data_IF_599733488585
#
_entry.id   IF_599733488585
#
_cell.length_a   1.000
_cell.length_b   1.000
_cell.length_c   1.000
_cell.angle_alpha   90.00
_cell.angle_beta   90.00
_cell.angle_gamma   90.00
#
_symmetry.space_group_name_H-M   'P 1'
#
loop_
_entity.id
_entity.type
_entity.pdbx_description
1 polymer ?
#
# COMPACT_ATOMS: atom_id res chain seq x y z
N UNK A 1 -35.70 -47.57 -0.26
CA UNK A 1 -35.88 -46.43 -1.08
C UNK A 1 -36.37 -45.15 -0.66
N UNK A 2 -37.55 -45.25 -0.11
CA UNK A 2 -38.12 -43.91 0.60
C UNK A 2 -37.39 -43.13 1.68
N UNK A 3 -36.23 -43.06 2.11
CA UNK A 3 -35.53 -42.28 3.10
C UNK A 3 -34.45 -41.93 1.80
N UNK A 4 -33.77 -42.75 1.09
CA UNK A 4 -32.71 -42.20 0.12
C UNK A 4 -33.35 -41.04 -1.00
N UNK A 5 -34.46 -41.11 -0.96
CA UNK A 5 -35.04 -40.15 -2.28
C UNK A 5 -35.56 -39.40 -1.26
N UNK A 6 -36.03 -38.82 -0.07
CA UNK A 6 -35.92 -37.70 0.44
C UNK A 6 -34.89 -36.84 1.11
N UNK A 7 -33.41 -37.68 1.57
CA UNK A 7 -32.40 -37.19 2.27
C UNK A 7 -32.20 -36.43 0.89
N UNK A 8 -32.09 -37.41 -0.23
CA UNK A 8 -31.39 -36.88 -1.92
C UNK A 8 -31.94 -35.45 -2.14
N UNK A 9 -33.13 -35.19 -1.94
CA UNK A 9 -33.89 -34.21 -2.60
C UNK A 9 -33.46 -32.89 -1.20
N UNK A 10 -33.57 -33.18 0.92
CA UNK A 10 -32.94 -32.50 1.08
C UNK A 10 -31.63 -31.51 0.93
N UNK A 11 -30.98 -32.80 0.40
CA UNK A 11 -29.61 -32.09 -0.33
C UNK A 11 -29.63 -31.25 -0.77
N UNK A 12 -30.00 -31.93 -2.08
CA UNK A 12 -29.83 -30.85 -2.94
C UNK A 12 -30.77 -29.49 -2.45
N UNK A 13 -31.74 -29.44 -1.85
CA UNK A 13 -32.31 -27.93 -1.43
C UNK A 13 -31.77 -27.63 -0.45
N UNK A 14 -30.99 -28.23 0.37
CA UNK A 14 -30.14 -27.74 1.05
C UNK A 14 -28.88 -26.95 0.74
N UNK A 15 -28.21 -28.16 -0.60
CA UNK A 15 -27.74 -27.09 -0.93
C UNK A 15 -27.34 -26.24 -1.82
N UNK A 16 -28.66 -25.95 -2.73
CA UNK A 16 -29.11 -24.23 -3.01
C UNK A 16 -29.35 -23.18 -2.34
N UNK A 17 -30.20 -24.10 -0.96
CA UNK A 17 -30.10 -22.84 -0.26
C UNK A 17 -28.31 -21.82 0.58
N UNK A 18 -27.81 -23.02 0.86
CA UNK A 18 -26.57 -22.61 1.37
C UNK A 18 -25.84 -21.56 0.86
N UNK A 19 -25.57 -22.05 -0.77
CA UNK A 19 -25.03 -21.53 -1.80
C UNK A 19 -25.69 -20.22 -1.75
N UNK A 20 -27.26 -19.88 -2.39
CA UNK A 20 -27.62 -18.66 -2.09
C UNK A 20 -27.72 -18.13 -1.13
N UNK A 21 -27.45 -18.45 0.35
CA UNK A 21 -27.31 -18.03 1.20
C UNK A 21 -25.83 -17.15 1.51
N UNK A 22 -24.80 -17.70 1.08
CA UNK A 22 -23.59 -17.31 1.08
C UNK A 22 -23.11 -16.74 0.02
N UNK A 23 -24.05 -16.40 -1.21
CA UNK A 23 -23.86 -15.28 -2.22
C UNK A 23 -24.55 -14.05 -1.66
N UNK A 24 -25.50 -14.23 -0.87
CA UNK A 24 -26.14 -13.19 -0.64
C UNK A 24 -25.86 -12.12 0.61
N UNK A 25 -24.54 -12.74 1.14
CA UNK A 25 -23.91 -12.45 2.28
C UNK A 25 -23.09 -11.64 1.61
N UNK A 26 -22.64 -12.26 0.31
CA UNK A 26 -21.57 -10.91 -0.03
C UNK A 26 -20.05 -10.77 0.70
N UNK A 27 -19.75 -11.95 0.31
CA UNK A 27 -18.03 -11.94 1.26
C UNK A 27 -16.81 -11.30 1.23
N UNK A 28 -17.21 -11.32 -0.04
CA UNK A 28 -15.91 -10.37 -0.81
C UNK A 28 -16.02 -9.02 -1.46
N UNK A 29 -15.52 -7.80 -1.17
CA UNK A 29 -15.65 -6.57 -1.97
C UNK A 29 -15.48 -6.70 -3.33
N UNK A 30 -16.03 -5.65 -4.24
CA UNK A 30 -15.88 -5.70 -5.68
C UNK A 30 -14.69 -6.44 -6.10
N UNK A 31 -14.57 -7.30 -7.29
CA UNK A 31 -13.18 -7.37 -7.61
C UNK A 31 -12.89 -6.47 -8.41
N UNK A 32 -11.68 -6.07 -8.44
CA UNK A 32 -11.31 -4.35 -9.49
C UNK A 32 -10.08 -4.82 -9.68
N UNK A 33 -10.00 -5.79 -10.09
CA UNK A 33 -8.40 -6.12 -10.92
C UNK A 33 -8.82 -7.53 -11.96
N UNK A 34 -8.12 -7.36 -12.67
CA UNK A 34 -7.84 -8.60 -13.48
C UNK A 34 -7.61 -10.35 -13.13
N UNK A 35 -6.47 -10.08 -11.63
CA UNK A 35 -6.82 -11.03 -10.81
C UNK A 35 -7.54 -11.76 -10.71
N UNK A 36 -8.45 -10.53 -9.63
CA UNK A 36 -9.34 -10.71 -9.00
C UNK A 36 -10.61 -11.76 -9.57
N UNK A 37 -10.64 -11.00 -10.94
CA UNK A 37 -11.66 -12.13 -11.97
C UNK A 37 -11.66 -13.76 -11.94
N UNK A 38 -9.82 -13.98 -12.18
CA UNK A 38 -9.85 -15.37 -12.38
C UNK A 38 -9.69 -16.23 -10.46
N UNK A 39 -9.78 -15.44 -9.84
CA UNK A 39 -10.05 -15.62 -8.51
C UNK A 39 -10.94 -15.75 -7.87
N UNK A 40 -12.11 -14.99 -8.16
CA UNK A 40 -13.43 -15.02 -7.96
C UNK A 40 -14.50 -15.88 -8.24
N UNK A 41 -13.68 -16.52 -9.73
CA UNK A 41 -14.06 -17.33 -10.96
C UNK A 41 -13.58 -19.01 -9.84
N UNK A 42 -12.47 -19.15 -9.90
CA UNK A 42 -12.23 -20.07 -9.14
C UNK A 42 -12.95 -20.46 -7.45
N UNK A 43 -13.00 -19.45 -6.47
CA UNK A 43 -13.70 -19.13 -5.27
C UNK A 43 -15.62 -19.32 -5.71
N UNK A 44 -15.90 -19.16 -6.59
CA UNK A 44 -17.34 -19.55 -6.68
C UNK A 44 -17.77 -20.96 -7.09
N UNK A 45 -16.89 -21.63 -8.01
CA UNK A 45 -16.61 -23.17 -7.79
C UNK A 45 -15.96 -23.78 -6.53
N UNK A 46 -15.88 -23.01 -5.95
CA UNK A 46 -15.26 -23.58 -4.18
C UNK A 46 -16.14 -23.62 -3.34
N UNK A 47 -17.12 -22.79 -3.48
CA UNK A 47 -18.65 -21.77 -3.00
C UNK A 47 -19.11 -23.11 -2.95
N UNK A 48 -19.67 -23.40 -4.51
CA UNK A 48 -20.72 -24.72 -4.76
C UNK A 48 -20.23 -26.10 -4.32
N UNK A 49 -19.06 -26.34 -4.62
CA UNK A 49 -18.80 -27.40 -4.48
C UNK A 49 -19.13 -28.14 -2.88
N UNK A 50 -18.40 -26.65 -1.69
CA UNK A 50 -19.02 -26.83 -0.29
C UNK A 50 -20.21 -26.84 0.03
N UNK A 51 -20.72 -26.15 -0.53
CA UNK A 51 -21.99 -25.67 -0.23
C UNK A 51 -22.95 -27.33 -0.33
N UNK A 52 -22.57 -27.88 -1.66
CA UNK A 52 -23.14 -29.13 -1.72
C UNK A 52 -22.38 -30.70 -0.60
N UNK A 53 -20.98 -30.31 -0.80
CA UNK A 53 -20.53 -31.37 0.35
C UNK A 53 -20.91 -31.03 2.16
N UNK A 54 -21.26 -29.68 2.33
CA UNK A 54 -21.88 -29.63 3.55
C UNK A 54 -23.00 -29.88 3.56
N UNK A 55 -24.26 -30.00 2.64
CA UNK A 55 -25.13 -30.64 2.18
C UNK A 55 -25.20 -31.76 2.54
N UNK A 56 -24.49 -32.68 1.46
CA UNK A 56 -24.32 -34.01 1.67
C UNK A 56 -23.93 -34.62 2.70
N UNK A 57 -23.77 -34.14 4.01
CA UNK A 57 -23.10 -34.31 5.00
C UNK A 57 -23.82 -34.27 6.10
N UNK A 58 -24.20 -33.07 6.69
CA UNK A 58 -25.26 -32.21 7.28
C UNK A 58 -26.62 -33.55 7.35
N UNK A 59 -27.27 -32.70 5.85
CA UNK A 59 -28.45 -33.37 5.66
C UNK A 59 -28.75 -35.52 6.26
N UNK A 60 -27.65 -35.92 5.53
CA UNK A 60 -28.52 -37.29 5.94
C UNK A 60 -27.94 -37.51 7.86
N UNK A 61 -27.12 -36.41 8.33
CA UNK A 61 -26.64 -36.59 9.69
C UNK A 61 -27.82 -36.07 10.62
N UNK A 62 -28.25 -35.08 10.30
CA UNK A 62 -30.14 -34.36 10.77
C UNK A 62 -30.97 -35.68 10.81
N UNK A 63 -31.29 -35.89 9.42
CA UNK A 63 -32.32 -36.63 8.90
C UNK A 63 -32.01 -37.82 9.56
N UNK A 64 -30.58 -38.91 10.14
CA UNK A 64 -30.48 -39.93 10.78
C UNK A 64 -31.00 -39.70 12.93
N UNK A 65 -30.67 -38.96 12.97
CA UNK A 65 -30.80 -38.00 14.34
C UNK A 65 -32.26 -38.20 14.72
N UNK A 66 -33.42 -37.47 13.80
CA UNK A 66 -34.51 -37.62 13.62
C UNK A 66 -35.31 -38.56 13.32
N UNK A 67 -34.98 -39.00 12.31
CA UNK A 67 -35.90 -40.28 11.48
C UNK A 67 -35.82 -41.26 12.05
N UNK A 68 -34.46 -41.65 12.45
CA UNK A 68 -34.18 -42.88 12.76
C UNK A 68 -33.92 -43.06 14.36
N UNK A 69 -34.43 -42.14 15.11
CA UNK A 69 -34.08 -41.63 16.92
C UNK A 69 -35.30 -43.43 17.08
N UNK A 70 -34.48 -43.79 18.35
CA UNK A 70 -35.07 -44.98 18.91
C UNK A 70 -36.18 -44.52 19.60
N UNK A 71 -37.50 -44.79 19.58
CA UNK A 71 -39.02 -45.05 19.92
C UNK A 71 -38.81 -45.02 21.43
N UNK A 72 -40.22 -44.79 22.51
CA UNK A 72 -40.07 -44.89 23.76
C UNK A 72 -40.58 -46.29 23.45
N UNK A 73 -40.05 -47.08 24.26
CA UNK A 73 -40.51 -48.53 24.68
C UNK A 73 -40.38 -49.52 23.54
N UNK A 74 -39.27 -49.34 22.39
CA UNK A 74 -38.50 -50.12 21.90
C UNK A 74 -37.39 -50.27 21.99
N UNK A 75 -38.03 -52.15 21.89
CA UNK A 75 -36.60 -52.86 22.33
C UNK A 75 -36.16 -53.74 21.36
N UNK A 76 -36.21 -53.41 20.34
CA UNK A 76 -35.91 -54.35 18.98
C UNK A 76 -34.13 -53.84 18.06
N UNK A 77 -33.48 -54.74 18.10
CA UNK A 77 -32.19 -54.02 17.46
C UNK A 77 -32.25 -53.87 16.13
N UNK A 78 -31.83 -52.94 15.76
CA UNK A 78 -31.75 -52.25 14.12
C UNK A 78 -31.34 -53.61 13.37
N UNK A 79 -31.54 -53.26 12.00
CA UNK A 79 -30.35 -54.63 11.14
C UNK A 79 -29.06 -54.32 10.93
N UNK A 80 -28.31 -55.53 11.01
CA UNK A 80 -27.00 -55.27 11.38
C UNK A 80 -26.47 -55.41 9.68
N UNK A 81 -25.68 -54.00 9.58
CA UNK A 81 -25.31 -53.52 8.30
C UNK A 81 -23.90 -53.54 8.58
N UNK A 82 -22.93 -54.09 8.21
CA UNK A 82 -21.28 -53.78 8.19
C UNK A 82 -20.64 -53.11 7.03
N UNK A 83 -21.49 -52.66 6.75
CA UNK A 83 -20.63 -52.02 5.48
C UNK A 83 -21.14 -51.71 3.94
N UNK A 84 -20.45 -51.31 3.08
CA UNK A 84 -21.03 -51.09 1.36
C UNK A 84 -20.01 -50.71 0.41
N UNK A 85 -19.14 -51.98 0.18
CA UNK A 85 -17.92 -51.64 -0.96
C UNK A 85 -18.01 -50.99 -2.18
N UNK A 86 -19.52 -51.03 -2.58
CA UNK A 86 -19.75 -50.27 -3.59
C UNK A 86 -19.57 -48.72 -3.52
N UNK A 87 -20.51 -48.43 -2.52
CA UNK A 87 -20.35 -46.80 -1.86
C UNK A 87 -19.17 -46.52 -1.24
N UNK A 88 -18.48 -47.26 -0.90
CA UNK A 88 -16.95 -47.00 -0.37
C UNK A 88 -15.61 -46.70 -1.57
N UNK A 89 -16.12 -47.10 -2.50
CA UNK A 89 -15.52 -47.28 -3.68
C UNK A 89 -16.07 -45.81 -4.36
N UNK A 90 -16.92 -45.25 -4.20
CA UNK A 90 -17.79 -44.47 -5.00
C UNK A 90 -17.24 -43.14 -4.19
N UNK A 91 -17.25 -43.32 -2.34
CA UNK A 91 -16.95 -41.80 -1.97
C UNK A 91 -15.36 -41.75 -1.78
N UNK A 92 -14.41 -42.43 -2.78
CA UNK A 92 -13.22 -42.68 -2.36
C UNK A 92 -12.86 -41.80 -3.71
N UNK A 93 -13.23 -42.63 -4.81
CA UNK A 93 -12.86 -42.07 -6.26
C UNK A 93 -13.65 -40.41 -6.90
N UNK A 94 -14.58 -40.45 -6.37
CA UNK A 94 -15.35 -38.94 -6.58
C UNK A 94 -14.36 -37.97 -5.70
N UNK A 95 -14.24 -37.55 -4.35
CA UNK A 95 -14.03 -36.81 -4.29
C UNK A 95 -12.47 -36.70 -4.80
N UNK A 96 -11.41 -37.62 -4.76
CA UNK A 96 -10.63 -37.78 -5.42
C UNK A 96 -10.04 -37.13 -6.87
N UNK A 97 -11.03 -37.42 -7.63
CA UNK A 97 -11.29 -36.49 -9.21
C UNK A 97 -12.06 -35.81 -8.73
N UNK A 98 -12.43 -34.63 -7.99
CA UNK A 98 -12.71 -33.44 -7.77
C UNK A 98 -11.76 -32.79 -6.92
N UNK A 99 -10.71 -33.31 -6.48
CA UNK A 99 -9.74 -32.18 -5.46
C UNK A 99 -8.59 -32.34 -7.22
N UNK A 100 -8.28 -33.49 -7.93
CA UNK A 100 -7.77 -33.43 -8.82
C UNK A 100 -8.16 -32.22 -10.27
N UNK A 101 -9.54 -32.08 -9.98
CA UNK A 101 -9.80 -31.06 -10.65
C UNK A 101 -9.53 -29.59 -10.38
N UNK A 102 -9.75 -29.39 -9.14
CA UNK A 102 -9.60 -28.19 -8.44
C UNK A 102 -7.91 -27.90 -8.17
N UNK A 103 -7.30 -28.89 -8.26
CA UNK A 103 -5.79 -28.73 -8.54
C UNK A 103 -5.53 -28.19 -9.63
N UNK A 104 -6.10 -28.97 -10.62
CA UNK A 104 -5.89 -27.93 -12.45
C UNK A 104 -6.44 -26.60 -12.22
N UNK A 105 -7.54 -26.47 -11.62
CA UNK A 105 -7.99 -25.02 -11.92
C UNK A 105 -7.02 -24.20 -11.08
N UNK A 106 -6.68 -24.29 -10.13
CA UNK A 106 -6.03 -23.57 -9.61
C UNK A 106 -4.52 -23.04 -9.48
N UNK A 107 -4.34 -24.53 -10.62
CA UNK A 107 -2.74 -23.81 -11.45
C UNK A 107 -2.81 -23.00 -12.67
N UNK A 108 -4.23 -23.24 -12.58
CA UNK A 108 -4.28 -22.33 -13.95
C UNK A 108 -4.52 -20.57 -13.94
N UNK A 109 -5.42 -20.85 -12.78
CA UNK A 109 -5.87 -19.34 -11.87
C UNK A 109 -4.69 -18.88 -11.53
N UNK A 110 -3.75 -19.87 -10.85
CA UNK A 110 -2.47 -19.01 -10.57
C UNK A 110 -1.36 -18.95 -11.82
N UNK A 111 -1.37 -19.44 -13.23
CA UNK A 111 -0.60 -18.95 -13.95
C UNK A 111 -1.10 -17.79 -14.21
N UNK A 112 -2.17 -17.77 -14.88
CA UNK A 112 -3.31 -16.44 -15.27
C UNK A 112 -2.78 -15.15 -14.44
N UNK A 113 -3.02 -15.40 -12.97
CA UNK A 113 -2.74 -14.27 -12.07
C UNK A 113 -1.31 -13.73 -12.27
N UNK A 114 -0.17 -14.67 -12.51
CA UNK A 114 1.40 -14.12 -12.72
C UNK A 114 1.52 -13.83 -14.06
N UNK A 115 0.68 -13.72 -15.16
CA UNK A 115 1.26 -13.47 -16.36
C UNK A 115 1.82 -12.03 -16.41
N UNK A 116 2.82 -11.96 -16.64
CA UNK A 116 3.87 -10.55 -17.16
C UNK A 116 3.18 -10.13 -18.56
N UNK A 117 3.13 -8.99 -18.37
CA UNK A 117 3.02 -8.25 -19.47
C UNK A 117 4.41 -7.34 -19.26
N UNK A 118 5.12 -7.33 -20.33
CA UNK A 118 6.56 -6.40 -21.07
C UNK A 118 6.47 -5.29 -20.61
N UNK A 119 4.91 -4.22 -20.83
CA UNK A 119 5.02 -3.21 -20.78
C UNK A 119 4.37 -2.40 -20.20
N UNK A 120 4.13 -3.41 -18.56
CA UNK A 120 3.92 -3.34 -17.30
C UNK A 120 4.59 -1.96 -16.89
N UNK A 121 4.27 -0.79 -16.31
CA UNK A 121 4.85 0.13 -15.78
C UNK A 121 5.35 0.03 -13.92
N UNK A 122 6.48 0.36 -13.30
CA UNK A 122 6.67 -0.69 -12.44
C UNK A 122 6.41 0.64 -11.47
N UNK A 123 5.93 0.32 -10.57
CA UNK A 123 6.46 1.33 -9.29
C UNK A 123 7.02 0.31 -8.58
N UNK A 124 8.17 1.01 -7.27
CA UNK A 124 8.67 0.48 -6.36
C UNK A 124 8.00 1.15 -5.32
N UNK A 125 7.75 -0.03 -4.20
CA UNK A 125 7.45 0.07 -2.99
C UNK A 125 8.36 0.23 -1.90
N UNK A 126 8.16 0.71 -0.89
CA UNK A 126 8.95 0.61 0.24
C UNK A 126 8.09 0.47 1.23
N UNK A 127 8.38 -0.24 2.22
CA UNK A 127 7.62 -1.20 3.34
C UNK A 127 8.42 -0.45 4.70
N UNK A 128 8.02 0.08 5.60
CA UNK A 128 8.94 0.56 7.06
C UNK A 128 7.43 0.45 7.76
N UNK A 129 7.82 0.57 9.39
CA UNK A 129 6.62 0.54 10.36
C UNK A 129 6.47 2.08 10.04
N UNK A 130 5.45 2.50 10.31
CA UNK A 130 4.10 1.76 9.87
C UNK A 130 3.93 2.40 8.48
N UNK A 131 3.93 2.60 7.24
CA UNK A 131 4.57 3.89 6.02
C UNK A 131 4.36 2.70 4.80
N UNK A 132 4.02 3.27 3.97
CA UNK A 132 4.02 2.97 2.79
C UNK A 132 4.79 3.95 2.09
N UNK A 133 5.29 3.86 1.13
CA UNK A 133 6.24 4.54 0.08
C UNK A 133 6.11 4.57 -1.61
N UNK A 134 5.64 5.17 -2.22
CA UNK A 134 5.43 4.89 -4.00
C UNK A 134 6.79 5.44 -4.81
N UNK A 135 7.40 4.82 -5.09
CA UNK A 135 8.68 5.91 -6.05
C UNK A 135 8.11 5.02 -7.19
N UNK A 136 7.56 6.11 -8.30
CA UNK A 136 7.43 6.15 -10.09
C UNK A 136 8.85 6.35 -10.58
N UNK A 137 10.02 5.74 -10.98
CA UNK A 137 11.06 5.59 -11.22
C UNK A 137 11.11 6.10 -12.92
N UNK A 138 10.10 6.07 -13.32
CA UNK A 138 9.59 6.62 -15.08
C UNK A 138 9.83 7.95 -14.91
N UNK A 139 9.56 8.61 -14.12
CA UNK A 139 8.68 9.58 -13.62
C UNK A 139 9.41 10.65 -12.60
N UNK A 140 10.20 10.07 -12.13
CA UNK A 140 11.18 10.60 -11.03
C UNK A 140 11.09 11.21 -10.05
N UNK A 141 9.27 10.45 -9.17
CA UNK A 141 9.14 11.09 -8.00
C UNK A 141 8.87 10.37 -7.11
N UNK A 142 8.54 10.21 -5.80
CA UNK A 142 7.81 9.49 -4.77
C UNK A 142 6.57 10.33 -4.43
N UNK A 143 5.68 9.26 -4.03
CA UNK A 143 4.33 9.65 -3.66
C UNK A 143 3.81 8.69 -2.79
N UNK A 144 3.42 9.49 -1.68
CA UNK A 144 2.89 8.58 -0.18
C UNK A 144 1.34 7.93 -0.59
N UNK A 145 0.55 8.15 -1.64
CA UNK A 145 -0.75 7.67 -2.17
C UNK A 145 -0.25 7.02 -3.03
N UNK A 146 -0.95 5.53 -3.67
CA UNK A 146 -0.93 4.63 -4.47
C UNK A 146 -1.58 5.42 -5.73
N UNK A 147 -1.05 5.86 -7.01
CA UNK A 147 -2.35 5.77 -8.09
C UNK A 147 -1.78 4.82 -9.29
N UNK A 148 -2.94 4.75 -9.69
CA UNK A 148 -2.60 3.69 -10.96
C UNK A 148 -3.31 3.96 -12.19
N UNK A 149 -3.09 3.47 -13.52
CA UNK A 149 -3.79 3.51 -14.48
C UNK A 149 -4.37 2.36 -14.65
N UNK A 150 -5.89 2.77 -14.95
CA UNK A 150 -7.18 1.30 -15.31
C UNK A 150 -6.73 0.72 -16.50
N UNK A 151 -6.69 -0.85 -16.55
CA UNK A 151 -6.53 -1.44 -17.64
C UNK A 151 -4.81 -1.50 -17.97
N UNK A 152 -4.21 -0.89 -16.97
CA UNK A 152 -2.58 -1.55 -17.32
C UNK A 152 -1.90 -2.23 -16.14
N UNK A 153 -1.04 -3.38 -16.59
CA UNK A 153 -0.35 -3.68 -15.70
C UNK A 153 0.75 -2.99 -14.97
N UNK A 154 0.69 -3.15 -13.89
CA UNK A 154 1.62 -2.51 -12.92
C UNK A 154 2.76 -3.56 -12.56
N UNK A 155 3.85 -3.57 -12.58
CA UNK A 155 4.73 -4.23 -11.40
C UNK A 155 5.37 -3.77 -10.60
N UNK A 156 4.73 -3.83 -9.22
CA UNK A 156 5.42 -3.44 -7.98
C UNK A 156 6.51 -4.47 -7.46
N UNK A 157 7.67 -3.16 -7.47
CA UNK A 157 8.83 -4.00 -7.28
C UNK A 157 8.71 -3.90 -5.71
N UNK A 158 9.09 -4.39 -4.16
CA UNK A 158 8.85 -4.33 -3.01
C UNK A 158 9.75 -4.76 -2.15
N UNK A 159 10.58 -3.72 -1.65
CA UNK A 159 11.17 -4.18 -0.88
C UNK A 159 11.02 -3.39 0.67
N UNK A 160 11.44 -4.28 2.14
CA UNK A 160 11.34 -3.33 3.23
C UNK A 160 12.09 -2.92 3.92
N UNK A 161 12.43 -2.07 4.96
CA UNK A 161 13.65 -1.92 5.64
C UNK A 161 13.56 -2.32 6.75
N UNK A 162 12.77 -3.03 7.57
CA UNK A 162 12.94 -3.47 9.34
C UNK A 162 12.37 -4.76 9.30
N UNK A 163 10.89 -5.10 9.11
CA UNK A 163 10.35 -6.31 9.52
C UNK A 163 9.56 -6.71 8.21
N UNK A 164 9.03 -7.86 8.60
CA UNK A 164 8.38 -8.51 7.32
C UNK A 164 6.75 -7.43 7.24
N UNK A 165 6.24 -7.18 5.70
CA UNK A 165 5.39 -6.53 5.78
C UNK A 165 4.36 -7.51 4.85
N UNK A 166 2.91 -7.13 4.28
CA UNK A 166 2.53 -7.82 3.27
C UNK A 166 1.53 -6.89 2.88
N UNK A 167 2.14 -6.10 1.24
CA UNK A 167 0.99 -5.86 0.73
C UNK A 167 -0.10 -6.27 0.08
N UNK A 168 -1.30 -5.48 0.73
CA UNK A 168 -2.57 -6.26 0.04
C UNK A 168 -3.55 -5.40 -0.01
N UNK A 169 -4.25 -5.32 -1.30
CA UNK A 169 -5.28 -4.51 -1.58
C UNK A 169 -6.38 -5.26 -1.33
N UNK A 170 -7.57 -5.21 -0.49
CA UNK A 170 -8.83 -6.40 -0.65
C UNK A 170 -9.41 -6.61 -2.13
N UNK A 171 -9.61 -5.43 -2.89
CA UNK A 171 -10.35 -5.62 -4.08
C UNK A 171 -9.51 -6.29 -5.04
N UNK A 172 -8.03 -6.07 -5.31
CA UNK A 172 -7.36 -7.03 -6.22
C UNK A 172 -6.81 -8.70 -6.01
N UNK A 173 -7.74 -9.21 -4.67
CA UNK A 173 -7.64 -10.42 -4.56
C UNK A 173 -6.05 -10.99 -4.27
N UNK A 174 -4.84 -10.38 -4.58
CA UNK A 174 -3.76 -10.68 -4.65
C UNK A 174 -2.80 -10.04 -3.49
N UNK A 175 -2.36 -10.65 -2.66
CA UNK A 175 -1.07 -10.41 -1.87
C UNK A 175 -0.14 -10.79 -1.64
N UNK A 176 1.06 -9.53 -1.18
CA UNK A 176 2.23 -10.39 -1.83
C UNK A 176 3.39 -9.99 -0.07
N UNK A 177 4.07 -10.86 0.03
CA UNK A 177 4.94 -10.89 1.59
C UNK A 177 6.02 -10.01 0.93
N UNK A 178 6.63 -8.84 1.95
CA UNK A 178 8.06 -8.22 1.70
C UNK A 178 8.64 -8.52 2.42
N UNK A 179 10.16 -9.22 2.07
CA UNK A 179 10.59 -9.23 3.18
C UNK A 179 11.98 -8.74 3.15
N UNK A 180 12.65 -8.86 4.01
CA UNK A 180 13.69 -7.54 4.37
C UNK A 180 15.19 -8.17 3.52
N UNK A 181 15.37 -7.78 2.67
CA UNK A 181 17.00 -8.37 2.11
C UNK A 181 16.53 -8.88 0.87
N UNK A 182 15.36 -9.05 0.40
CA UNK A 182 14.93 -9.15 -1.29
C UNK A 182 13.97 -8.17 -1.50
N UNK A 183 14.37 -7.80 -3.14
CA UNK A 183 12.89 -7.94 -3.53
C UNK A 183 11.94 -8.66 -3.68
N UNK A 184 10.67 -8.35 -3.60
CA UNK A 184 9.28 -9.23 -3.95
C UNK A 184 9.14 -8.39 -4.87
N UNK A 185 8.31 -9.07 -6.04
CA UNK A 185 7.01 -8.53 -7.24
C UNK A 185 6.15 -9.08 -6.72
N UNK A 186 4.99 -8.36 -7.41
CA UNK A 186 3.40 -8.55 -7.38
C UNK A 186 3.30 -7.74 -8.47
N UNK A 187 2.40 -8.65 -9.71
CA UNK A 187 1.77 -8.05 -10.93
C UNK A 187 0.12 -7.87 -10.31
N UNK A 188 -0.60 -6.44 -10.80
CA UNK A 188 -1.48 -6.25 -10.73
C UNK A 188 -2.20 -5.02 -11.83
N UNK A 189 -3.47 -5.41 -12.81
CA UNK A 189 -4.26 -4.51 -13.67
C UNK A 189 -5.43 -4.57 -13.32
N UNK A 190 -5.66 -3.23 -12.29
CA UNK A 190 -6.90 -2.73 -11.98
C UNK A 190 -8.09 -2.52 -13.02
N UNK A 191 -9.04 -2.91 -12.84
CA UNK A 191 -10.12 -3.12 -14.13
C UNK A 191 -11.18 -2.37 -13.29
N UNK A 192 -11.41 -1.27 -12.29
CA UNK A 192 -12.28 -0.64 -12.13
C UNK A 192 -11.41 0.39 -11.30
N UNK A 193 -12.70 2.31 -11.96
CA UNK A 193 -12.12 3.17 -11.35
C UNK A 193 -12.28 3.15 -10.01
N UNK A 194 -11.50 4.20 -9.22
CA UNK A 194 -11.79 4.26 -8.19
C UNK A 194 -12.92 4.97 -8.05
N UNK A 195 -13.99 5.00 -6.97
CA UNK A 195 -15.26 6.05 -6.78
C UNK A 195 -14.70 7.18 -5.80
N UNK A 196 -15.26 8.76 -6.75
CA UNK A 196 -15.32 9.55 -5.81
C UNK A 196 -15.13 9.25 -4.10
N UNK A 197 -14.83 10.18 -3.26
CA UNK A 197 -14.43 9.53 -2.25
C UNK A 197 -14.48 8.18 -1.21
N UNK A 198 -14.24 7.46 -2.20
CA UNK A 198 -13.93 6.16 -1.30
C UNK A 198 -12.86 5.77 -2.39
N UNK A 199 -11.58 5.58 -1.71
CA UNK A 199 -10.05 5.57 -2.04
C UNK A 199 -10.40 3.83 -1.58
N UNK A 200 -9.89 3.12 -2.78
CA UNK A 200 -8.69 1.72 -2.23
C UNK A 200 -7.83 1.58 -1.19
N UNK A 201 -7.81 0.78 -0.65
CA UNK A 201 -6.44 0.93 -0.06
C UNK A 201 -5.56 -0.05 0.40
N UNK A 202 -4.15 0.33 0.55
CA UNK A 202 -3.64 -0.95 1.18
C UNK A 202 -3.66 -1.23 2.22
N UNK A 203 -3.22 -1.97 2.97
CA UNK A 203 -2.76 -2.38 3.95
C UNK A 203 -2.23 -3.45 4.15
N UNK A 204 -1.42 -3.35 5.61
CA UNK A 204 -0.10 -4.58 5.89
C UNK A 204 -1.10 -5.91 6.38
N UNK A 205 -0.76 -7.09 5.28
CA UNK A 205 -1.25 -8.07 5.67
C UNK A 205 -0.69 -9.42 6.95
N UNK A 206 0.60 -8.78 7.12
CA UNK A 206 1.62 -9.33 7.75
C UNK A 206 1.35 -8.48 9.05
N UNK A 207 2.07 -9.04 10.94
CA UNK A 207 1.89 -8.26 11.84
C UNK A 207 3.42 -7.98 11.81
N UNK A 208 3.06 -6.66 11.73
CA UNK A 208 4.52 -5.89 11.82
C UNK A 208 4.81 -5.04 13.17
N UNK A 209 3.92 -4.91 13.98
CA UNK A 209 4.61 -4.07 15.07
C UNK A 209 2.91 -3.43 15.87
N UNK A 210 2.77 -2.63 16.78
CA UNK A 210 2.16 -2.49 17.98
C UNK A 210 1.33 -1.67 16.37
N UNK A 211 1.59 -1.02 15.65
CA UNK A 211 0.33 0.33 15.26
C UNK A 211 0.78 -0.78 13.85
N UNK A 212 0.49 -2.41 13.45
CA UNK A 212 0.02 -2.72 12.37
C UNK A 212 -1.48 -2.40 11.90
N UNK A 213 -2.51 -2.07 12.40
CA UNK A 213 -3.55 -2.25 11.90
C UNK A 213 -3.84 -0.83 11.34
N UNK A 214 -2.63 0.42 12.02
CA UNK A 214 -2.99 1.69 11.03
C UNK A 214 -2.36 2.27 9.75
N UNK A 215 -1.18 0.63 9.22
CA UNK A 215 -0.58 1.01 8.39
C UNK A 215 -1.57 0.40 6.64
N UNK A 216 -2.39 1.47 6.97
CA UNK A 216 -2.84 1.70 5.28
C UNK A 216 -2.55 2.95 4.87
N UNK A 217 -2.63 2.93 3.55
CA UNK A 217 -2.77 3.95 2.73
C UNK A 217 -3.94 4.13 1.84
N UNK A 218 -3.90 5.16 0.91
CA UNK A 218 -4.30 5.35 -0.34
C UNK A 218 -4.14 5.02 -1.77
N UNK A 219 -5.35 3.93 -2.30
CA UNK A 219 -4.88 3.73 -3.89
C UNK A 219 -5.54 3.94 -4.26
N UNK A 220 -5.26 4.78 -5.63
CA UNK A 220 -6.25 5.38 -6.67
C UNK A 220 -6.14 5.01 -7.85
N UNK A 221 -7.30 4.53 -8.68
CA UNK A 221 -7.23 4.03 -10.23
C UNK A 221 -7.93 4.85 -10.82
N UNK A 222 -7.33 5.25 -11.45
CA UNK A 222 -8.07 6.68 -12.67
C UNK A 222 -7.60 6.23 -13.97
N UNK A 223 -8.15 7.08 -14.86
CA UNK A 223 -8.50 6.95 -16.19
C UNK A 223 -6.71 7.32 -16.88
N UNK A 224 -6.40 6.41 -17.81
CA UNK A 224 -4.80 6.87 -18.03
C UNK A 224 -4.24 8.29 -18.44
N UNK A 225 -5.39 9.33 -19.01
CA UNK A 225 -4.93 10.74 -19.15
C UNK A 225 -5.00 11.33 -17.50
N UNK A 226 -5.67 11.19 -16.85
CA UNK A 226 -5.77 11.42 -15.72
C UNK A 226 -4.28 11.13 -14.53
N UNK A 227 -4.10 9.50 -15.00
CA UNK A 227 -3.00 9.49 -14.20
C UNK A 227 -1.85 10.07 -14.66
N UNK A 228 -1.61 10.30 -15.92
CA UNK A 228 -0.28 11.32 -16.77
C UNK A 228 -0.38 12.80 -16.12
N UNK A 229 -1.73 13.30 -16.07
CA UNK A 229 -1.42 14.80 -15.86
C UNK A 229 -1.15 14.73 -14.28
N UNK A 230 -1.57 13.88 -13.30
CA UNK A 230 -1.09 14.13 -11.87
C UNK A 230 0.16 13.60 -11.98
N UNK A 231 1.08 12.68 -12.48
CA UNK A 231 2.19 12.36 -12.52
C UNK A 231 2.79 13.75 -13.08
N UNK A 232 2.56 14.41 -14.18
CA UNK A 232 3.53 15.44 -14.46
C UNK A 232 3.28 16.73 -13.86
N UNK A 233 1.93 16.45 -13.82
CA UNK A 233 2.29 17.91 -11.89
C UNK A 233 3.38 17.81 -10.45
N UNK A 234 3.34 16.23 -9.97
CA UNK A 234 4.20 15.52 -9.39
C UNK A 234 5.42 16.02 -9.64
N UNK A 235 5.94 15.35 -11.11
CA UNK A 235 7.01 15.44 -11.66
C UNK A 235 7.66 17.18 -11.32
N UNK A 236 6.72 18.06 -11.85
CA UNK A 236 6.75 19.56 -11.55
C UNK A 236 7.26 20.00 -10.49
N UNK A 237 6.21 19.43 -9.50
CA UNK A 237 6.58 19.54 -7.66
C UNK A 237 7.89 18.86 -7.38
N UNK A 238 8.22 17.99 -7.42
CA UNK A 238 9.43 17.18 -7.71
C UNK A 238 10.89 18.39 -7.59
N UNK A 239 10.64 18.71 -9.35
CA UNK A 239 11.90 19.21 -9.54
C UNK A 239 12.56 20.83 -9.47
N UNK A 240 10.36 21.68 -8.74
CA UNK A 240 10.97 22.73 -7.80
C UNK A 240 11.19 22.62 -6.53
N UNK A 241 11.19 21.11 -6.01
CA UNK A 241 11.39 21.34 -4.55
C UNK A 241 13.71 20.77 -4.59
N UNK A 242 13.39 20.45 -5.74
CA UNK A 242 15.19 20.40 -6.08
C UNK A 242 15.70 21.75 -6.98
N UNK A 243 15.26 22.72 -7.04
CA UNK A 243 16.08 23.94 -7.08
C UNK A 243 17.09 23.92 -6.04
N UNK A 244 18.32 25.24 -6.17
CA UNK A 244 19.11 24.95 -5.15
C UNK A 244 18.31 26.30 -3.97
N UNK A 245 17.39 27.24 -4.61
CA UNK A 245 16.69 27.68 -3.57
C UNK A 245 16.20 26.91 -2.91
N UNK A 246 15.25 26.17 -2.94
CA UNK A 246 14.21 25.24 -2.00
C UNK A 246 14.82 24.11 -1.48
N UNK A 247 16.38 23.94 -1.53
CA UNK A 247 17.30 22.62 -1.09
C UNK A 247 17.69 23.85 0.38
N UNK A 248 18.38 25.17 -0.08
CA UNK A 248 18.70 26.22 0.56
C UNK A 248 18.12 26.75 1.79
N UNK A 249 16.49 26.71 1.15
CA UNK A 249 15.95 26.81 2.64
C UNK A 249 15.12 25.36 3.49
N UNK A 250 15.24 24.57 2.78
CA UNK A 250 15.66 23.48 3.66
C UNK A 250 16.51 23.16 4.64
N UNK A 251 17.50 23.63 4.23
CA UNK A 251 18.58 24.05 5.29
C UNK A 251 18.63 24.86 6.02
N UNK A 252 18.44 26.02 6.00
CA UNK A 252 17.98 27.20 6.80
C UNK A 252 16.96 26.97 8.08
N UNK A 253 16.16 26.19 7.32
CA UNK A 253 14.95 25.51 8.62
C UNK A 253 15.36 24.70 9.03
N UNK A 254 15.79 23.46 8.80
CA UNK A 254 16.47 22.40 9.39
C UNK A 254 17.74 22.87 10.28
N UNK A 255 18.32 24.07 10.17
CA UNK A 255 19.37 23.99 11.19
C UNK A 255 18.80 25.55 12.33
N UNK A 256 17.84 25.84 12.46
CA UNK A 256 17.23 26.62 13.14
C UNK A 256 17.31 28.42 12.63
N UNK A 257 18.03 28.67 11.75
CA UNK A 257 18.71 30.09 11.59
C UNK A 257 17.44 30.96 11.25
N UNK A 258 16.40 30.32 11.12
CA UNK A 258 15.13 31.73 11.27
C UNK A 258 14.58 31.45 12.64
N UNK A 259 15.00 31.18 13.74
CA UNK A 259 14.86 31.76 15.03
C UNK A 259 15.68 32.75 15.31
N UNK A 260 16.65 33.39 14.66
CA UNK A 260 17.66 34.53 15.01
C UNK A 260 17.32 35.06 13.98
N UNK A 261 16.99 35.04 12.86
CA UNK A 261 17.52 35.75 11.44
C UNK A 261 16.08 35.93 10.94
N UNK A 262 15.14 36.98 10.77
CA UNK A 262 14.08 37.04 10.45
C UNK A 262 13.67 37.45 8.49
N UNK A 263 12.51 36.84 7.99
CA UNK A 263 12.41 37.30 6.51
C UNK A 263 11.70 38.36 6.00
N UNK A 264 11.26 38.88 7.28
CA UNK A 264 10.19 39.97 7.05
C UNK A 264 10.63 40.91 7.42
N UNK A 265 11.54 41.46 7.79
CA UNK A 265 12.44 42.95 8.26
C UNK A 265 12.48 42.89 9.38
N UNK A 266 11.41 42.36 10.58
CA UNK A 266 11.44 42.59 12.17
C UNK A 266 13.31 42.10 12.43
N UNK A 267 13.63 42.77 13.58
CA UNK A 267 14.58 42.60 13.91
C UNK A 267 14.63 41.60 15.48
N UNK A 268 15.35 40.90 15.12
CA UNK A 268 15.78 39.64 16.19
C UNK A 268 17.30 39.96 16.88
N UNK A 269 17.82 38.43 16.71
CA UNK A 269 18.87 38.35 17.34
C UNK A 269 19.92 38.43 16.50
N UNK A 270 19.81 38.18 15.67
CA UNK A 270 20.51 38.69 14.00
C UNK A 270 19.55 39.70 13.12
N UNK A 271 20.72 39.99 12.47
CA UNK A 271 19.77 40.77 11.37
C UNK A 271 19.19 40.04 9.95
N UNK A 272 17.92 40.86 9.77
CA UNK A 272 16.97 40.58 8.95
C UNK A 272 17.88 39.75 7.70
N UNK A 273 17.31 38.82 6.98
CA UNK A 273 17.78 38.63 5.84
C UNK A 273 16.62 39.38 4.48
N UNK A 274 15.73 39.63 4.45
CA UNK A 274 14.80 40.73 3.84
C UNK A 274 15.70 41.50 2.96
N UNK A 275 15.86 41.43 1.82
CA UNK A 275 16.84 42.00 0.90
C UNK A 275 17.94 42.12 0.82
N UNK A 276 18.35 40.54 2.13
CA UNK A 276 20.14 41.11 2.26
C UNK A 276 20.89 40.68 1.18
N UNK A 277 21.03 40.34 -0.39
CA UNK A 277 21.57 39.96 -1.08
C UNK A 277 22.29 41.49 -1.59
N UNK A 278 23.13 41.93 -1.59
CA UNK A 278 23.60 42.86 -2.22
C UNK A 278 23.29 44.25 -1.43
N UNK A 279 23.21 44.44 -0.27
CA UNK A 279 22.69 45.68 0.79
C UNK A 279 24.14 45.86 1.15
N UNK A 280 24.16 46.95 1.79
CA UNK A 280 25.25 47.66 2.09
C UNK A 280 25.31 47.75 3.58
N UNK A 281 25.78 46.96 4.64
CA UNK A 281 25.80 46.69 5.71
C UNK A 281 27.16 47.61 6.26
N UNK A 282 26.74 48.01 7.51
CA UNK A 282 27.92 48.80 8.19
C UNK A 282 28.14 47.94 9.40
N UNK A 283 29.60 47.03 9.69
CA UNK A 283 30.39 46.90 10.68
C UNK A 283 29.91 47.39 11.80
N UNK A 284 30.60 46.18 12.77
CA UNK A 284 30.60 47.19 14.42
C UNK A 284 32.33 48.01 14.46
N UNK A 285 32.74 48.01 13.77
CA UNK A 285 34.12 48.85 13.64
C UNK A 285 34.09 49.95 12.67
N UNK A 286 33.19 50.20 12.07
CA UNK A 286 32.65 50.94 10.99
C UNK A 286 33.22 50.65 9.33
N UNK A 287 33.23 49.88 9.29
CA UNK A 287 33.66 49.59 7.81
C UNK A 287 32.50 49.17 7.05
N UNK A 288 31.91 49.46 5.89
CA UNK A 288 31.07 49.16 5.15
C UNK A 288 31.44 48.08 3.92
N UNK A 289 30.20 47.09 3.83
CA UNK A 289 30.66 45.96 3.50
C UNK A 289 29.43 45.59 2.50
N UNK A 290 29.36 45.86 1.42
CA UNK A 290 28.24 44.58 0.48
C UNK A 290 28.28 42.93 0.68
N UNK A 291 26.75 42.29 0.92
CA UNK A 291 26.33 41.28 1.31
C UNK A 291 26.27 40.29 0.28
N UNK A 292 27.87 40.20 -0.26
CA UNK A 292 27.99 39.48 -1.21
C UNK A 292 27.99 37.92 -1.44
N UNK A 293 28.17 36.74 -1.99
CA UNK A 293 28.31 35.31 -1.66
C UNK A 293 29.65 35.20 -0.67
N UNK A 294 30.45 36.17 -0.86
CA UNK A 294 31.97 35.49 -0.28
C UNK A 294 31.67 36.09 1.44
N UNK A 295 31.13 37.12 1.43
CA UNK A 295 30.87 37.74 3.14
C UNK A 295 29.67 37.06 3.82
N UNK A 296 28.62 36.31 2.92
CA UNK A 296 27.64 35.72 3.70
C UNK A 296 28.26 34.23 3.87
N UNK A 297 29.31 33.69 3.36
CA UNK A 297 29.87 32.40 3.17
C UNK A 297 31.30 32.28 4.14
N UNK A 298 31.69 33.49 4.92
CA UNK A 298 32.56 33.70 5.50
C UNK A 298 31.53 33.95 7.27
N UNK A 299 30.19 34.35 7.03
CA UNK A 299 29.64 35.16 7.39
C UNK A 299 29.00 33.48 8.68
N UNK A 300 28.91 32.52 7.80
CA UNK A 300 28.26 31.25 8.08
C UNK A 300 29.41 30.57 8.85
N UNK A 301 30.75 30.47 8.10
CA UNK A 301 31.51 29.96 8.79
C UNK A 301 32.42 30.10 9.66
N UNK A 302 32.49 31.23 10.06
CA UNK A 302 33.02 32.32 10.61
C UNK A 302 32.41 33.39 11.54
N UNK A 303 31.24 33.09 11.81
CA UNK A 303 30.29 34.46 12.12
C UNK A 303 31.29 35.36 13.32
N UNK A 304 32.21 35.11 13.39
CA UNK A 304 32.80 36.18 14.64
C UNK A 304 33.96 37.38 13.75
N UNK A 305 33.93 36.80 12.36
CA UNK A 305 34.98 37.91 11.71
C UNK A 305 34.62 39.18 10.93
N UNK A 306 33.37 39.53 10.70
CA UNK A 306 32.68 40.14 10.31
C UNK A 306 31.32 40.60 10.84
N UNK A 307 30.96 41.04 12.03
CA UNK A 307 29.89 41.70 12.85
C UNK A 307 28.95 42.80 12.41
N UNK A 308 28.06 42.68 12.19
CA UNK A 308 26.85 43.68 11.76
C UNK A 308 26.81 45.01 12.77
N UNK A 309 26.98 46.48 12.52
CA UNK A 309 26.48 47.02 13.36
C UNK A 309 25.19 46.44 14.66
N UNK A 310 25.05 46.85 15.92
CA UNK A 310 23.87 46.83 16.58
C UNK A 310 23.55 45.41 16.68
N UNK A 311 24.65 44.73 16.35
CA UNK A 311 24.85 43.24 17.00
C UNK A 311 25.69 42.39 17.78
N UNK A 312 25.20 41.49 18.74
CA UNK A 312 26.25 41.01 19.38
C UNK A 312 27.04 40.05 18.97
N UNK A 313 28.23 38.95 19.41
CA UNK A 313 28.83 38.08 18.81
C UNK A 313 29.04 36.73 19.13
N UNK A 314 28.56 36.82 20.33
CA UNK A 314 28.14 35.61 21.27
C UNK A 314 26.84 34.50 20.97
N UNK A 315 26.44 35.21 20.27
CA UNK A 315 25.24 34.64 20.02
C UNK A 315 24.66 33.48 18.87
N UNK A 316 25.73 34.13 17.69
CA UNK A 316 25.48 33.13 16.28
C UNK A 316 26.43 31.66 16.71
N UNK A 317 25.91 30.58 16.23
CA UNK A 317 26.79 29.65 16.46
C UNK A 317 27.47 29.41 15.04
N UNK A 318 29.03 28.60 15.28
CA UNK A 318 29.60 28.25 14.33
C UNK A 318 28.98 27.28 13.58
N UNK A 319 29.19 27.39 12.22
CA UNK A 319 27.87 25.69 10.92
C UNK A 319 29.26 25.66 10.36
N UNK A 320 28.72 24.22 9.84
CA UNK A 320 30.03 23.89 9.01
C UNK A 320 29.11 23.02 7.94
N UNK A 321 29.49 23.56 7.08
CA UNK A 321 28.09 23.37 5.47
C UNK A 321 29.28 23.07 4.39
N UNK A 322 28.83 21.83 3.68
CA UNK A 322 29.65 21.75 2.36
C UNK A 322 29.34 23.20 1.36
N UNK A 323 30.36 22.82 0.38
CA UNK A 323 29.99 23.95 -0.83
C UNK A 323 28.83 24.44 -1.63
N UNK A 324 28.27 22.83 -1.66
CA UNK A 324 27.04 22.78 -2.59
C UNK A 324 26.07 23.15 -1.24
N UNK A 325 25.92 22.97 -0.16
CA UNK A 325 25.05 23.71 0.67
C UNK A 325 24.90 24.86 0.96
N UNK A 326 25.97 25.62 0.80
CA UNK A 326 26.45 26.93 0.86
C UNK A 326 25.59 27.16 -0.39
N UNK A 327 26.54 27.19 -1.67
CA UNK A 327 25.80 27.50 -2.82
C UNK A 327 23.71 27.58 -2.39
N UNK A 328 23.36 26.40 -2.12
CA UNK A 328 21.81 26.38 -2.06
C UNK A 328 21.60 27.24 -0.82
N UNK A 329 22.34 27.82 0.29
CA UNK A 329 21.36 28.91 1.09
C UNK A 329 21.84 30.25 0.52
N UNK A 330 22.78 30.08 -0.31
CA UNK A 330 22.56 31.94 -0.93
C UNK A 330 21.77 31.64 -1.83
N UNK A 331 21.52 30.59 -2.59
CA UNK A 331 20.45 30.83 -3.59
C UNK A 331 19.43 31.00 -3.18
N UNK A 332 18.64 30.75 -1.92
CA UNK A 332 17.68 30.77 -1.02
C UNK A 332 17.42 32.30 -0.54
N UNK A 333 18.25 32.87 -0.32
CA UNK A 333 18.81 34.10 0.73
C UNK A 333 18.45 34.91 -0.77
N UNK A 334 19.22 35.08 -1.78
CA UNK A 334 18.56 35.61 -2.98
C UNK A 334 17.30 35.64 -3.60
N UNK A 335 16.48 35.18 -2.87
CA UNK A 335 15.07 35.33 -3.29
C UNK A 335 14.07 35.77 -2.05
N UNK A 336 14.98 36.61 -1.03
CA UNK A 336 14.23 36.94 -0.52
C UNK A 336 14.49 38.68 -0.57
N UNK A 337 13.49 39.78 -1.43
CA UNK A 337 13.56 40.96 -1.19
C UNK A 337 12.26 41.96 -0.84
#
# INVERSE_FOLDING_TARGET
MRHFVIAGILVILAAILTYLGLDAIGLLPIPASAQAMSIDWLWNWEVITISFLFALIVVPLVYSLVVFRRKKGDTTDAEHIEGNTKLEIAWTIVPLFIVMAFAYMGAYSLAETRRADPQAMVVNVTATQWAWSFEYPDYGFSSKELRLPKDKQVLLRMESKDVIHSFWVPEFRVKQDIVPGRVTELRITPTVLTAPNVPFKVRCAELCGTSHYSMEEVVIVSEEADFVAWATEQQTLAAAAQTPEARGQQLVVANGCLGCHSIDGSALVGPTWLGVFGREEELSDGAIVVTDEAYITESILDPQAKIVAGYETQLMPVYTFTEEQLVDIIAYLKTLK
#
